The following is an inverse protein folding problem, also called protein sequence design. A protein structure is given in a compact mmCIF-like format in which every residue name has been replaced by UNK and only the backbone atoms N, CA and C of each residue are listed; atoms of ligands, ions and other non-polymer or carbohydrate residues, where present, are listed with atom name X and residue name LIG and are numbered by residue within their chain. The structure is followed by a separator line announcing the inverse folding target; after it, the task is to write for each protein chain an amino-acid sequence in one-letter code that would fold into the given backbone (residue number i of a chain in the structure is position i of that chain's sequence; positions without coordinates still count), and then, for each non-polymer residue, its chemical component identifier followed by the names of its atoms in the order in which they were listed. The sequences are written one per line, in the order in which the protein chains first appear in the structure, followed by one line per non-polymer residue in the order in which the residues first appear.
data_IF_743488043793
#
_entry.id   IF_743488043793
#
_cell.length_a   1.000
_cell.length_b   1.000
_cell.length_c   1.000
_cell.angle_alpha   90.00
_cell.angle_beta   90.00
_cell.angle_gamma   90.00
#
_symmetry.space_group_name_H-M   'P 1'
#
loop_
_entity.id
_entity.type
_entity.pdbx_description
1 polymer ?
#
# COMPACT_ATOMS: atom_id res chain seq x y z
N UNK A 1 -11.97 20.17 21.82
CA UNK A 1 -11.72 19.02 20.88
C UNK A 1 -10.82 18.41 20.65
N UNK A 2 -11.04 16.82 20.75
CA UNK A 2 -10.12 16.14 21.08
C UNK A 2 -8.84 16.74 19.87
N UNK A 3 -7.39 16.41 20.18
CA UNK A 3 -6.52 17.05 19.09
C UNK A 3 -6.58 15.24 18.15
N UNK A 4 -7.09 15.12 16.75
CA UNK A 4 -6.52 13.68 16.19
C UNK A 4 -5.67 13.26 16.37
N UNK A 5 -5.65 12.11 17.41
CA UNK A 5 -4.04 11.45 17.63
C UNK A 5 -3.26 11.36 16.25
N UNK A 6 -1.58 11.90 16.24
CA UNK A 6 -1.06 11.64 14.76
C UNK A 6 -0.62 10.44 14.60
N UNK A 7 -1.10 9.82 15.88
CA UNK A 7 -1.05 8.14 15.83
C UNK A 7 -2.22 7.47 14.45
N UNK A 8 -3.26 8.32 15.00
CA UNK A 8 -4.70 7.45 13.65
C UNK A 8 -4.82 8.16 12.19
N UNK A 9 -3.25 8.65 12.05
CA UNK A 9 -3.30 9.27 10.31
C UNK A 9 -3.23 8.26 10.11
N UNK A 10 -3.76 7.82 8.61
CA UNK A 10 -4.16 6.55 7.77
C UNK A 10 -3.92 7.48 6.19
N UNK A 11 -3.06 6.86 5.82
CA UNK A 11 -2.40 6.90 4.13
C UNK A 11 -3.13 5.65 3.52
N UNK A 12 -3.71 6.32 2.24
CA UNK A 12 -3.91 5.33 1.47
C UNK A 12 -3.36 5.44 0.04
N UNK A 13 -1.94 4.53 -0.17
CA UNK A 13 -1.37 4.39 -1.08
C UNK A 13 -1.58 3.29 -2.09
N UNK A 14 -2.31 3.51 -3.71
CA UNK A 14 -2.34 2.98 -4.70
C UNK A 14 -0.24 2.21 -5.10
N UNK A 15 -0.95 0.91 -5.33
CA UNK A 15 0.55 -0.08 -6.11
C UNK A 15 -0.01 -0.23 -7.25
N UNK A 16 0.38 0.07 -8.16
CA UNK A 16 -0.16 -1.03 -9.25
C UNK A 16 1.12 -1.98 -9.83
N UNK A 17 0.83 -3.11 -9.74
CA UNK A 17 2.02 -4.15 -10.09
C UNK A 17 1.86 -5.58 -10.91
N UNK A 18 2.43 -6.42 -11.31
CA UNK A 18 1.94 -7.32 -12.85
C UNK A 18 0.68 -8.09 -11.33
N UNK A 19 0.08 -8.68 -11.77
CA UNK A 19 -1.46 -9.35 -11.56
C UNK A 19 -0.44 -10.81 -10.96
N UNK A 20 0.72 -11.26 -11.65
CA UNK A 20 1.22 -12.56 -10.77
C UNK A 20 2.11 -11.81 -9.59
N UNK A 21 2.43 -10.78 -9.41
CA UNK A 21 3.55 -10.01 -8.48
C UNK A 21 2.89 -9.45 -7.33
N UNK A 22 1.13 -9.70 -7.26
CA UNK A 22 0.04 -8.87 -6.29
C UNK A 22 0.19 -9.85 -4.93
N UNK A 23 0.74 -11.17 -5.15
CA UNK A 23 0.59 -11.84 -3.74
C UNK A 23 1.74 -11.44 -3.08
N UNK A 24 3.11 -11.29 -3.83
CA UNK A 24 4.18 -11.24 -3.51
C UNK A 24 4.35 -10.01 -2.51
N UNK A 25 3.93 -8.66 -3.74
CA UNK A 25 3.44 -7.43 -2.75
C UNK A 25 3.10 -7.15 -1.61
N UNK A 26 1.18 -7.98 -1.19
CA UNK A 26 0.61 -8.64 -0.60
C UNK A 26 1.64 -9.12 0.58
N UNK A 27 2.50 -9.76 0.74
CA UNK A 27 3.23 -10.99 1.79
C UNK A 27 4.18 -9.49 2.34
N UNK A 28 5.07 -8.92 1.27
CA UNK A 28 5.96 -8.39 1.86
C UNK A 28 5.71 -7.22 2.07
N UNK A 29 4.42 -6.04 2.41
CA UNK A 29 3.79 -5.52 3.15
C UNK A 29 3.43 -5.61 4.31
N UNK A 30 2.49 -7.01 4.42
CA UNK A 30 2.52 -7.52 5.66
C UNK A 30 3.55 -8.10 6.48
N UNK A 31 4.69 -8.55 6.04
CA UNK A 31 5.98 -8.73 6.39
C UNK A 31 6.44 -7.23 7.83
N UNK A 32 6.67 -6.15 6.67
CA UNK A 32 7.14 -4.98 6.78
C UNK A 32 6.48 -4.04 7.85
N UNK A 33 5.28 -3.90 7.76
CA UNK A 33 4.11 -2.80 7.97
C UNK A 33 2.60 -3.63 8.73
N UNK A 34 3.04 -4.87 8.88
CA UNK A 34 1.84 -6.25 9.48
C UNK A 34 0.96 -4.91 10.29
N UNK A 35 1.39 -4.96 11.44
CA UNK A 35 0.02 -4.57 12.53
C UNK A 35 -0.05 -2.70 12.69
N UNK A 36 0.36 -2.25 11.31
CA UNK A 36 0.41 -0.61 11.22
C UNK A 36 -0.62 -1.07 9.78
N UNK A 37 -0.91 -1.63 8.83
CA UNK A 37 -1.52 -2.16 7.79
C UNK A 37 -3.22 -2.34 8.02
N UNK A 38 -3.83 -1.50 8.04
CA UNK A 38 -5.07 -1.13 8.06
C UNK A 38 -6.32 -2.50 7.06
N UNK A 39 -5.80 -1.94 5.48
CA UNK A 39 -6.33 -2.53 4.96
C UNK A 39 -5.60 -2.93 3.79
N UNK A 40 -5.70 -3.90 2.72
CA UNK A 40 -4.93 -4.28 1.09
C UNK A 40 -6.29 -4.54 0.74
N UNK A 41 -6.99 -3.76 -0.29
CA UNK A 41 -7.52 -4.33 -1.60
C UNK A 41 -6.90 -4.33 -3.04
N UNK A 42 -7.34 -5.25 -3.59
CA UNK A 42 -6.61 -5.92 -5.02
C UNK A 42 -7.86 -5.42 -5.67
N UNK A 43 -7.71 -4.56 -6.54
CA UNK A 43 -8.37 -4.29 -8.11
C UNK A 43 -7.77 -4.56 -9.39
N UNK A 44 -7.95 -5.73 -10.27
CA UNK A 44 -7.36 -6.46 -11.22
C UNK A 44 -7.80 -5.05 -11.94
N UNK A 45 -7.15 -4.85 -13.42
CA UNK A 45 -6.96 -4.07 -14.27
C UNK A 45 -7.42 -4.79 -15.16
N UNK A 46 -8.37 -5.34 -16.17
CA UNK A 46 -8.69 -5.62 -17.12
C UNK A 46 -7.66 -5.61 -17.99
N UNK A 47 -7.43 -6.35 -19.11
CA UNK A 47 -6.50 -6.10 -20.40
C UNK A 47 -4.80 -5.71 -20.21
N UNK A 48 -4.45 -5.78 -18.90
CA UNK A 48 -3.17 -5.18 -19.26
C UNK A 48 -2.51 -6.12 -17.84
N UNK A 49 -2.67 -7.45 -17.73
CA UNK A 49 -2.25 -8.16 -16.93
C UNK A 49 -1.63 -7.47 -15.30
N UNK A 50 -2.02 -5.96 -15.09
CA UNK A 50 -1.82 -5.38 -14.04
C UNK A 50 -3.03 -5.59 -12.69
N UNK A 51 -2.62 -5.77 -11.77
CA UNK A 51 -3.20 -5.10 -10.73
C UNK A 51 -3.14 -4.62 -9.79
N UNK A 52 -3.65 -3.27 -9.26
CA UNK A 52 -3.81 -2.25 -8.12
C UNK A 52 -4.35 -2.60 -6.96
N UNK A 53 -3.10 -2.53 -6.03
CA UNK A 53 -3.07 -2.88 -4.58
C UNK A 53 -3.21 -1.26 -3.89
N UNK A 54 -4.82 -1.18 -3.23
CA UNK A 54 -4.99 -0.27 -2.45
C UNK A 54 -4.84 -0.63 -1.45
N UNK A 55 -3.85 0.05 -0.96
CA UNK A 55 -3.37 0.11 0.74
C UNK A 55 -3.93 1.07 2.08
N UNK A 56 -4.21 0.44 2.82
CA UNK A 56 -4.36 1.57 4.10
C UNK A 56 -3.37 1.18 5.27
N UNK A 57 -2.38 2.38 5.73
CA UNK A 57 -1.59 1.86 6.51
C UNK A 57 -1.85 3.69 7.32
N UNK A 58 -1.20 3.08 9.07
CA UNK A 58 -0.59 4.40 9.40
C UNK A 58 0.64 4.98 9.07
N UNK A 59 0.53 6.36 9.13
CA UNK A 59 1.28 7.26 8.21
C UNK A 59 2.82 7.07 8.97
N UNK A 60 3.21 6.90 9.92
CA UNK A 60 4.69 6.08 10.42
C UNK A 60 5.06 4.98 9.62
N UNK A 61 4.20 4.12 8.98
CA UNK A 61 4.35 3.08 7.75
C UNK A 61 4.48 3.10 6.91
N UNK A 62 4.47 4.08 6.13
CA UNK A 62 4.61 4.38 4.53
C UNK A 62 5.90 4.51 4.01
N UNK A 63 7.28 5.26 4.98
CA UNK A 63 8.26 5.16 4.12
C UNK A 63 8.83 3.55 4.64
N UNK A 64 8.42 2.89 4.95
CA UNK A 64 9.01 1.28 5.29
C UNK A 64 8.06 0.72 4.17
N UNK A 65 6.89 0.88 4.14
CA UNK A 65 5.92 0.32 2.77
C UNK A 65 6.40 1.04 1.42
N UNK A 66 6.77 1.70 1.60
CA UNK A 66 7.47 2.09 0.02
C UNK A 66 8.47 1.57 0.07
N UNK A 67 9.59 1.40 1.14
CA UNK A 67 11.06 0.96 0.87
C UNK A 67 11.08 -0.48 0.51
N UNK A 68 10.40 -0.96 1.38
CA UNK A 68 10.23 -2.42 1.09
C UNK A 68 9.52 -3.34 -0.14
N UNK A 69 8.50 -2.24 -0.88
CA UNK A 69 7.86 -2.40 -2.53
C UNK A 69 9.06 -2.38 -3.37
N UNK A 70 10.00 -1.07 -3.22
CA UNK A 70 11.11 -1.00 -4.01
C UNK A 70 12.31 -1.56 -4.02
N UNK A 71 12.38 -2.40 -3.33
CA UNK A 71 13.26 -3.10 -2.56
C UNK A 71 12.94 -4.92 -3.19
N UNK A 72 11.59 -4.83 -3.28
CA UNK A 72 11.13 -6.21 -3.48
C UNK A 72 10.79 -6.36 -4.50
N UNK A 73 10.08 -5.48 -5.41
CA UNK A 73 9.00 -5.37 -6.56
C UNK A 73 9.45 -4.09 -7.60
N UNK A 74 10.55 -4.29 -8.28
CA UNK A 74 11.15 -2.69 -9.39
C UNK A 74 10.92 -2.70 -10.26
N UNK A 75 9.51 -3.74 -10.48
CA UNK A 75 8.76 -3.35 -11.87
C UNK A 75 7.56 -2.67 -11.28
N UNK A 76 7.33 -2.76 -10.03
CA UNK A 76 6.13 -1.77 -9.39
C UNK A 76 5.79 -0.11 -9.41
N UNK A 77 5.03 -0.10 -9.94
CA UNK A 77 4.73 1.78 -10.10
C UNK A 77 3.75 1.92 -8.57
N UNK A 78 4.33 3.45 -7.89
CA UNK A 78 3.95 3.69 -6.88
C UNK A 78 2.98 4.88 -7.04
N UNK A 79 1.62 5.06 -6.30
CA UNK A 79 0.91 6.52 -6.27
C UNK A 79 0.47 6.60 -5.21
N UNK A 80 0.27 8.04 -4.84
CA UNK A 80 -0.04 8.87 -3.65
C UNK A 80 -1.48 9.07 -4.22
N UNK A 81 -2.67 8.94 -3.28
CA UNK A 81 -4.11 9.05 -3.61
C UNK A 81 -4.49 9.50 -2.05
N UNK A 82 -4.39 10.96 -2.08
CA UNK A 82 -5.07 11.69 -0.96
C UNK A 82 -6.55 11.39 -0.86
N UNK A 83 -6.88 10.44 -0.36
CA UNK A 83 -8.06 10.54 -0.16
C UNK A 83 -9.10 11.68 0.65
N UNK A 84 -9.86 12.34 0.36
CA UNK A 84 -10.45 13.52 1.35
C UNK A 84 -11.55 12.84 1.64
N UNK A 85 -11.53 13.25 3.48
CA UNK A 85 -12.51 12.72 4.37
C UNK A 85 -13.59 12.71 4.49
#
# INVERSE_FOLDING_TARGET
MPSPDPLQMTVLFPLTVDTDLSLTAQSLLRRECGAQIRSIHLQSIPDKHEACLWVTLSASAYEPAVHALVLGLPAAQFGAVAMAA
#
